data_IF_808091233837
#
_entry.id   IF_808091233837
#
_cell.length_a   1.000
_cell.length_b   1.000
_cell.length_c   1.000
_cell.angle_alpha   90.00
_cell.angle_beta   90.00
_cell.angle_gamma   90.00
#
_symmetry.space_group_name_H-M   'P 1'
#
loop_
_entity.id
_entity.type
_entity.pdbx_description
1 polymer ?
#
# COMPACT_ATOMS: atom_id res chain seq x y z
N UNK A 1 30.52 -32.37 -41.72
CA UNK A 1 31.55 -31.56 -41.11
C UNK A 1 30.20 -30.49 -40.15
N UNK A 2 30.09 -30.62 -39.21
CA UNK A 2 28.49 -30.78 -38.52
C UNK A 2 29.19 -29.10 -37.48
N UNK A 3 27.93 -28.51 -38.26
CA UNK A 3 28.20 -27.17 -37.68
C UNK A 3 28.11 -26.49 -36.01
N UNK A 4 28.93 -26.30 -35.19
CA UNK A 4 28.49 -26.15 -33.72
C UNK A 4 27.66 -24.71 -33.40
N UNK A 5 26.40 -25.11 -32.72
CA UNK A 5 25.70 -24.09 -32.37
C UNK A 5 26.36 -23.57 -31.20
N UNK A 6 26.41 -22.20 -31.50
CA UNK A 6 26.88 -21.27 -30.20
C UNK A 6 25.94 -21.46 -28.78
N UNK A 7 25.78 -21.60 -27.70
CA UNK A 7 24.56 -22.05 -26.80
C UNK A 7 24.57 -20.23 -26.19
N UNK A 8 24.05 -19.78 -26.47
CA UNK A 8 24.04 -18.26 -26.05
C UNK A 8 23.08 -18.57 -24.33
N UNK A 9 23.76 -17.95 -23.54
CA UNK A 9 23.58 -18.11 -22.10
C UNK A 9 22.92 -16.73 -21.71
N UNK A 10 21.57 -16.35 -21.77
CA UNK A 10 21.59 -15.33 -20.54
C UNK A 10 20.71 -14.97 -19.64
N UNK A 11 22.12 -13.91 -18.62
CA UNK A 11 21.74 -14.47 -17.32
C UNK A 11 20.67 -12.76 -16.76
N UNK A 12 20.42 -13.26 -15.82
CA UNK A 12 18.65 -11.88 -15.35
C UNK A 12 19.94 -11.32 -14.24
N UNK A 13 20.56 -10.54 -14.70
CA UNK A 13 21.01 -8.98 -13.62
C UNK A 13 20.95 -9.14 -12.34
N UNK A 14 19.58 -9.25 -12.15
CA UNK A 14 19.64 -9.55 -10.51
C UNK A 14 20.08 -10.36 -9.85
N UNK A 15 20.31 -11.71 -10.63
CA UNK A 15 21.28 -12.75 -9.80
C UNK A 15 22.66 -12.38 -9.46
N UNK A 16 23.07 -11.60 -10.22
CA UNK A 16 24.56 -11.16 -9.84
C UNK A 16 24.38 -9.74 -8.81
N UNK A 17 23.79 -9.34 -8.37
CA UNK A 17 23.66 -8.42 -7.04
C UNK A 17 24.43 -9.54 -5.50
N UNK A 18 25.11 -8.89 -5.19
CA UNK A 18 25.49 -9.29 -3.41
C UNK A 18 24.38 -8.89 -2.60
N UNK A 19 23.88 -10.23 -2.22
CA UNK A 19 23.24 -10.74 -1.23
C UNK A 19 22.98 -9.95 0.00
N UNK A 20 22.51 -9.10 0.86
CA UNK A 20 22.75 -8.73 1.91
C UNK A 20 21.44 -9.17 2.51
N UNK A 21 21.36 -10.56 3.77
CA UNK A 21 20.26 -10.70 4.29
C UNK A 21 19.72 -9.95 5.28
N UNK A 22 18.62 -9.04 4.82
CA UNK A 22 18.13 -8.59 5.65
C UNK A 22 16.52 -9.58 6.12
N UNK A 23 16.87 -9.83 7.55
CA UNK A 23 15.40 -10.35 8.49
C UNK A 23 14.46 -9.54 8.08
N UNK A 24 13.49 -9.77 7.02
CA UNK A 24 12.52 -9.06 6.32
C UNK A 24 11.83 -10.73 6.26
N UNK A 25 10.52 -10.38 6.87
CA UNK A 25 9.28 -11.05 6.31
C UNK A 25 8.80 -10.90 5.21
N UNK A 26 9.26 -11.61 3.70
CA UNK A 26 9.06 -11.54 2.44
C UNK A 26 7.70 -12.44 2.32
N UNK A 27 6.55 -11.93 1.41
CA UNK A 27 5.62 -12.69 0.85
C UNK A 27 6.11 -13.37 -0.36
N UNK A 28 7.05 -14.94 -0.25
CA UNK A 28 7.37 -15.35 -1.51
C UNK A 28 6.21 -16.37 -2.10
N UNK A 29 6.01 -15.64 -3.26
CA UNK A 29 5.20 -16.55 -4.25
C UNK A 29 5.54 -17.66 -5.42
N UNK A 30 5.61 -18.52 -5.01
CA UNK A 30 6.42 -19.59 -5.91
C UNK A 30 5.50 -19.70 -6.96
N UNK A 31 5.35 -19.75 -7.81
CA UNK A 31 4.72 -20.06 -9.56
C UNK A 31 5.21 -21.41 -9.51
N UNK A 32 4.82 -22.48 -9.41
CA UNK A 32 5.31 -23.45 -9.29
C UNK A 32 4.45 -24.60 -9.36
N UNK A 33 3.82 -25.18 -10.39
CA UNK A 33 2.60 -26.37 -10.88
C UNK A 33 2.78 -27.18 -9.83
N UNK A 34 2.23 -27.29 -8.67
CA UNK A 34 1.46 -28.44 -8.01
C UNK A 34 0.30 -28.19 -7.51
N UNK A 35 -0.87 -28.39 -7.12
CA UNK A 35 -1.95 -28.70 -6.24
C UNK A 35 -1.71 -28.10 -5.14
N UNK A 36 -0.75 -27.15 -3.97
CA UNK A 36 -0.62 -27.45 -2.78
C UNK A 36 -1.43 -26.76 -2.34
N UNK A 37 -2.72 -27.23 -2.20
CA UNK A 37 -4.34 -27.21 -1.09
C UNK A 37 -3.27 -27.57 -0.08
N UNK A 38 -3.58 -26.42 1.37
CA UNK A 38 -3.26 -26.36 2.30
C UNK A 38 -2.29 -24.96 2.74
N UNK A 39 -2.96 -24.25 3.40
CA UNK A 39 -1.93 -22.77 4.44
C UNK A 39 -2.38 -22.05 3.54
N UNK A 40 -3.24 -21.83 3.06
CA UNK A 40 -3.66 -19.78 2.49
C UNK A 40 -4.83 -19.54 3.37
N UNK A 41 -5.42 -20.15 4.39
CA UNK A 41 -6.25 -19.45 5.17
C UNK A 41 -5.56 -18.33 6.57
N UNK A 42 -4.70 -17.61 5.86
CA UNK A 42 -4.34 -16.27 6.63
C UNK A 42 -5.03 -15.34 5.90
N UNK A 43 -6.18 -14.50 6.16
CA UNK A 43 -6.59 -13.23 5.76
C UNK A 43 -5.78 -12.45 4.91
N UNK A 44 -5.30 -12.50 4.28
CA UNK A 44 -4.52 -11.44 3.00
C UNK A 44 -5.64 -10.44 2.58
N UNK A 45 -6.50 -10.14 3.50
CA UNK A 45 -7.16 -8.50 2.98
C UNK A 45 -5.68 -7.51 2.97
N UNK A 46 -5.93 -6.55 2.74
CA UNK A 46 -5.31 -5.32 2.79
C UNK A 46 -5.31 -4.82 4.45
N UNK A 47 -5.07 -5.14 5.15
CA UNK A 47 -5.41 -4.55 6.40
C UNK A 47 -5.50 -2.95 6.93
N UNK A 48 -6.17 -2.73 7.01
CA UNK A 48 -7.06 -1.38 7.05
C UNK A 48 -7.16 -1.49 8.72
N UNK A 49 -6.90 -0.30 9.84
CA UNK A 49 -7.15 0.20 10.82
C UNK A 49 -8.85 -0.14 10.85
N UNK A 50 -9.38 -0.92 11.08
CA UNK A 50 -11.06 -1.07 11.03
C UNK A 50 -12.01 0.04 12.23
N UNK A 51 -10.44 0.83 13.23
CA UNK A 51 -10.93 1.60 13.97
C UNK A 51 -11.53 2.68 12.90
N UNK A 52 -12.70 3.54 13.67
CA UNK A 52 -12.61 5.12 12.50
C UNK A 52 -11.74 5.59 13.42
N UNK A 53 -10.92 5.74 12.81
CA UNK A 53 -9.12 6.11 12.92
C UNK A 53 -9.06 7.33 13.02
N UNK A 54 -10.46 7.87 12.89
CA UNK A 54 -10.49 9.79 13.44
C UNK A 54 -10.89 10.08 14.86
N UNK A 55 -11.04 8.79 16.00
CA UNK A 55 -11.70 9.22 16.97
C UNK A 55 -10.19 8.32 17.69
N UNK A 56 -9.69 9.28 18.35
CA UNK A 56 -8.45 9.07 19.43
C UNK A 56 -9.15 8.16 20.44
N UNK A 57 -8.25 7.85 21.40
CA UNK A 57 -8.92 6.83 22.13
C UNK A 57 -8.31 7.49 23.84
N UNK A 58 -9.51 8.55 23.87
CA UNK A 58 -8.46 8.98 25.14
C UNK A 58 -8.23 8.57 26.37
N UNK A 59 -8.86 7.33 27.25
CA UNK A 59 -8.49 6.59 27.88
C UNK A 59 -7.15 5.45 27.67
N UNK A 60 -7.38 5.45 26.27
CA UNK A 60 -5.74 4.50 26.25
C UNK A 60 -4.80 6.21 26.18
N UNK A 61 -4.88 7.20 25.71
CA UNK A 61 -3.67 7.81 25.69
C UNK A 61 -3.52 8.49 27.51
N UNK A 62 -4.73 8.48 28.28
CA UNK A 62 -4.64 8.84 29.68
C UNK A 62 -3.89 7.50 30.63
N UNK A 63 -3.71 6.58 30.27
CA UNK A 63 -3.50 4.93 30.53
C UNK A 63 -1.77 4.97 30.56
N UNK A 64 -1.71 5.35 28.80
CA UNK A 64 -0.02 5.45 28.39
C UNK A 64 0.68 6.62 28.86
N UNK A 65 0.32 7.19 29.39
CA UNK A 65 1.00 8.77 29.73
C UNK A 65 0.88 8.98 31.06
N UNK A 66 0.56 7.77 32.07
CA UNK A 66 -0.21 8.20 33.16
C UNK A 66 -0.40 9.85 33.81
N UNK A 67 -2.14 9.94 33.02
CA UNK A 67 -2.05 11.37 33.19
C UNK A 67 -2.34 12.29 34.80
N UNK A 68 -3.51 11.01 35.49
CA UNK A 68 -4.13 11.09 36.64
C UNK A 68 -2.58 11.12 37.94
N UNK A 69 -1.77 11.29 37.58
CA UNK A 69 -0.50 11.36 38.42
C UNK A 69 -0.08 12.42 37.93
N UNK A 70 0.34 13.21 36.74
CA UNK A 70 0.79 13.95 36.59
C UNK A 70 -0.11 15.42 36.14
N UNK A 71 -1.57 15.34 36.10
CA UNK A 71 -2.26 16.44 35.87
C UNK A 71 -3.51 16.39 36.91
N UNK A 72 -3.75 17.84 37.53
CA UNK A 72 -4.99 18.09 38.21
C UNK A 72 -6.43 17.26 37.06
N UNK A 73 -7.38 16.79 37.55
CA UNK A 73 -8.36 16.55 36.95
C UNK A 73 -8.93 17.74 36.18
N UNK A 74 -9.23 19.01 36.16
CA UNK A 74 -9.20 20.03 35.08
C UNK A 74 -8.05 20.41 33.82
N UNK A 75 -7.07 19.97 34.14
CA UNK A 75 -6.17 20.23 33.21
C UNK A 75 -6.32 18.87 32.40
N UNK A 76 -6.97 17.93 32.45
CA UNK A 76 -7.20 16.29 32.02
C UNK A 76 -8.14 16.81 31.39
N UNK A 77 -9.59 17.21 32.03
CA UNK A 77 -10.70 18.05 31.13
C UNK A 77 -10.09 18.75 29.91
N UNK A 78 -9.88 20.00 29.92
CA UNK A 78 -9.44 20.74 29.28
C UNK A 78 -8.28 20.17 28.15
N UNK A 79 -7.29 19.13 28.66
CA UNK A 79 -6.50 18.48 27.58
C UNK A 79 -8.02 17.25 26.42
N UNK A 80 -8.80 16.81 27.47
CA UNK A 80 -9.92 16.03 26.70
C UNK A 80 -10.76 17.16 24.97
N UNK A 81 -11.20 18.19 25.91
CA UNK A 81 -11.34 19.23 25.02
C UNK A 81 -10.73 19.43 23.97
N UNK A 82 -8.88 19.86 24.05
CA UNK A 82 -8.64 20.53 22.89
C UNK A 82 -8.89 19.33 22.10
N UNK A 83 -8.03 18.19 22.23
CA UNK A 83 -8.25 17.00 21.10
C UNK A 83 -9.80 17.13 20.75
N UNK A 84 -10.41 17.36 20.78
CA UNK A 84 -12.09 17.33 20.40
C UNK A 84 -12.04 18.48 19.60
N UNK A 85 -11.47 19.32 20.20
CA UNK A 85 -11.71 20.56 19.18
C UNK A 85 -10.69 20.55 17.78
N UNK A 86 -9.82 19.87 18.17
CA UNK A 86 -8.72 19.30 17.46
C UNK A 86 -8.64 17.82 16.12
N UNK A 87 -10.11 17.16 16.30
CA UNK A 87 -9.68 16.17 15.91
C UNK A 87 -9.80 15.74 14.40
N UNK A 88 -10.29 16.45 13.12
CA UNK A 88 -9.57 16.82 12.21
C UNK A 88 -7.99 16.69 11.99
N UNK A 89 -7.16 17.09 12.54
CA UNK A 89 -5.69 17.04 12.29
C UNK A 89 -5.50 15.56 12.45
N UNK A 90 -6.11 14.72 13.23
CA UNK A 90 -5.87 13.21 13.35
C UNK A 90 -6.44 12.60 12.46
N UNK A 91 -7.21 12.72 11.77
CA UNK A 91 -8.18 12.02 10.59
C UNK A 91 -7.09 11.19 9.59
N UNK A 92 -7.73 9.85 9.22
CA UNK A 92 -6.52 9.32 8.75
C UNK A 92 -7.34 9.17 6.90
N UNK A 93 -8.84 9.72 7.26
CA UNK A 93 -9.18 10.24 5.77
C UNK A 93 -7.92 11.35 5.03
N UNK A 94 -8.26 10.60 3.59
CA UNK A 94 -7.27 11.37 2.81
C UNK A 94 -7.98 12.66 2.36
N UNK A 95 -7.71 14.45 3.23
CA UNK A 95 -8.09 15.42 2.60
C UNK A 95 -7.67 15.62 2.02
N UNK A 96 -8.01 17.09 1.31
CA UNK A 96 -7.01 17.73 -0.20
C UNK A 96 -5.99 18.79 0.46
N UNK A 97 -4.95 18.85 0.44
CA UNK A 97 -4.59 19.66 1.16
C UNK A 97 -4.17 21.37 -0.45
N UNK A 98 -3.87 22.31 0.24
CA UNK A 98 -4.07 23.30 -0.37
C UNK A 98 -3.02 23.04 -1.85
N UNK A 99 -3.50 22.49 -3.08
CA UNK A 99 -3.85 22.52 -4.38
C UNK A 99 -2.64 23.02 -4.82
N UNK A 100 -1.07 22.51 -4.77
CA UNK A 100 -0.18 22.16 -5.43
C UNK A 100 -0.48 21.08 -6.79
N UNK A 101 -0.43 21.63 -7.50
CA UNK A 101 -1.04 21.10 -9.04
C UNK A 101 0.82 20.96 -9.54
N UNK A 102 1.08 19.41 -10.14
CA UNK A 102 2.41 18.77 -10.24
C UNK A 102 2.15 18.66 -11.79
N UNK A 103 3.03 19.54 -12.95
CA UNK A 103 3.27 19.26 -13.92
C UNK A 103 4.50 18.48 -14.25
N UNK A 104 4.36 17.54 -14.80
CA UNK A 104 5.38 16.20 -15.19
C UNK A 104 5.84 16.46 -16.16
N UNK A 105 7.60 17.27 -16.52
CA UNK A 105 8.12 17.23 -17.59
C UNK A 105 8.57 16.24 -18.55
N UNK A 106 8.03 15.90 -19.49
CA UNK A 106 8.20 14.17 -19.89
C UNK A 106 9.76 14.33 -20.79
N UNK A 107 10.98 13.36 -20.27
CA UNK A 107 11.83 13.35 -21.73
C UNK A 107 11.07 12.52 -22.45
N UNK A 108 10.25 11.79 -23.04
CA UNK A 108 9.42 11.65 -24.00
C UNK A 108 8.10 11.80 -24.60
N UNK A 109 7.40 11.88 -25.02
CA UNK A 109 6.19 12.46 -25.50
C UNK A 109 5.31 10.95 -26.15
N UNK A 110 6.69 9.92 -26.15
CA UNK A 110 5.78 8.55 -26.64
C UNK A 110 5.10 7.98 -25.44
N UNK A 111 4.33 7.40 -25.66
CA UNK A 111 3.34 6.86 -25.05
C UNK A 111 3.68 5.03 -24.52
N UNK A 112 4.00 4.75 -23.30
CA UNK A 112 4.21 3.63 -23.41
C UNK A 112 3.20 2.61 -22.67
N UNK A 113 2.63 0.91 -23.51
CA UNK A 113 1.66 0.75 -22.80
C UNK A 113 2.27 -1.11 -22.39
N UNK A 114 2.27 -1.36 -21.15
CA UNK A 114 2.38 -2.63 -21.04
C UNK A 114 1.00 -3.55 -20.90
N UNK A 115 0.86 -4.56 -21.37
CA UNK A 115 -0.52 -5.73 -20.74
C UNK A 115 -0.16 -5.92 -19.62
N UNK A 116 -1.53 -5.91 -18.52
CA UNK A 116 -1.36 -5.87 -17.29
C UNK A 116 -0.84 -7.34 -16.91
N UNK A 117 -0.06 -7.91 -15.94
CA UNK A 117 0.40 -9.04 -15.12
C UNK A 117 -0.80 -10.07 -14.84
N UNK A 118 -0.61 -11.53 -15.15
CA UNK A 118 -2.04 -12.16 -14.97
C UNK A 118 -2.23 -12.70 -13.03
N UNK A 119 -3.09 -12.27 -12.79
CA UNK A 119 -3.36 -12.32 -10.91
C UNK A 119 -3.97 -13.63 -10.58
N UNK A 120 -4.53 -13.93 -9.49
CA UNK A 120 -4.96 -15.19 -9.71
C UNK A 120 -6.61 -14.65 -8.83
N UNK A 121 -7.36 -15.62 -8.66
CA UNK A 121 -8.67 -14.90 -8.43
C UNK A 121 -8.79 -13.90 -7.02
N UNK A 122 -8.35 -14.36 -6.09
CA UNK A 122 -7.98 -14.32 -5.15
C UNK A 122 -7.38 -12.73 -4.63
N UNK A 123 -6.20 -12.61 -5.75
CA UNK A 123 -5.83 -11.45 -6.07
C UNK A 123 -6.93 -10.34 -6.46
N UNK A 124 -7.40 -10.65 -7.89
CA UNK A 124 -8.50 -9.71 -8.26
C UNK A 124 -9.46 -9.43 -7.08
N UNK A 125 -10.21 -10.05 -5.94
CA UNK A 125 -10.58 -10.09 -5.34
C UNK A 125 -10.09 -9.02 -4.31
N UNK A 126 -9.06 -8.78 -4.03
CA UNK A 126 -8.59 -7.79 -3.11
C UNK A 126 -8.35 -6.78 -3.87
N UNK A 127 -7.93 -6.82 -5.32
CA UNK A 127 -7.88 -5.67 -5.67
C UNK A 127 -8.91 -4.98 -6.01
N UNK A 128 -9.96 -5.44 -6.20
CA UNK A 128 -11.46 -5.08 -6.54
C UNK A 128 -11.87 -4.42 -5.42
N UNK A 129 -12.05 -4.96 -4.21
CA UNK A 129 -12.66 -4.37 -2.77
C UNK A 129 -11.50 -3.03 -2.54
N UNK A 130 -10.41 -3.04 -3.26
CA UNK A 130 -9.36 -1.51 -2.93
C UNK A 130 -10.07 -0.87 -3.78
N UNK A 131 -9.83 -1.21 -5.16
CA UNK A 131 -10.27 0.22 -6.23
C UNK A 131 -11.34 0.59 -6.05
N UNK A 132 -12.28 -0.48 -5.08
CA UNK A 132 -13.40 0.61 -4.81
C UNK A 132 -13.91 1.32 -4.16
N UNK A 133 -12.57 1.33 -2.57
CA UNK A 133 -12.74 1.76 -1.79
C UNK A 133 -11.74 3.24 -2.37
N UNK A 134 -10.36 3.23 -3.49
CA UNK A 134 -10.38 4.15 -3.73
C UNK A 134 -10.93 5.11 -4.45
N UNK A 135 -12.21 4.58 -5.41
CA UNK A 135 -13.01 5.25 -6.36
C UNK A 135 -13.91 6.11 -4.88
N UNK A 136 -14.29 5.48 -4.33
CA UNK A 136 -15.57 6.16 -3.51
C UNK A 136 -14.75 7.28 -2.65
N UNK A 137 -13.08 7.21 -2.17
CA UNK A 137 -12.84 8.27 -1.83
C UNK A 137 -11.79 9.46 -3.13
N UNK A 138 -12.34 8.91 -4.34
CA UNK A 138 -12.51 10.37 -5.31
C UNK A 138 -10.55 10.09 -5.43
N UNK A 139 -10.19 9.29 -4.74
CA UNK A 139 -8.46 9.06 -4.93
C UNK A 139 -8.01 8.65 -6.84
N UNK A 140 -8.89 8.01 -7.07
CA UNK A 140 -8.92 7.16 -8.87
C UNK A 140 -10.03 7.88 -9.34
N UNK A 141 -9.65 7.64 -10.83
CA UNK A 141 -10.80 8.55 -12.03
C UNK A 141 -10.67 7.51 -12.76
N UNK A 142 -11.51 7.26 -13.81
CA UNK A 142 -12.05 6.36 -14.75
C UNK A 142 -10.86 7.17 -15.94
N UNK A 143 -10.11 6.83 -16.87
CA UNK A 143 -9.31 7.25 -17.90
C UNK A 143 -8.92 6.89 -18.66
N UNK A 144 -9.98 7.19 -20.24
CA UNK A 144 -9.50 6.64 -21.80
C UNK A 144 -7.97 7.01 -22.15
N UNK A 145 -7.21 6.78 -21.87
CA UNK A 145 -5.40 6.51 -22.26
C UNK A 145 -5.16 5.74 -23.75
N UNK A 146 -5.09 6.21 -24.47
CA UNK A 146 -4.28 5.36 -25.92
C UNK A 146 -3.07 5.23 -25.93
N UNK A 147 -2.45 4.16 -25.64
CA UNK A 147 -0.67 4.75 -25.02
C UNK A 147 -0.98 3.03 -26.15
N UNK A 148 0.21 3.51 -27.06
CA UNK A 148 0.84 2.32 -27.94
C UNK A 148 2.27 2.58 -27.95
N UNK A 149 2.91 1.00 -28.42
CA UNK A 149 4.12 0.63 -27.99
C UNK A 149 4.80 0.62 -30.11
N UNK A 150 6.06 0.53 -29.79
CA UNK A 150 6.64 1.02 -30.97
C UNK A 150 6.81 -0.72 -31.90
#
# INVERSE_FOLDING_TARGET
MEGKKDKTQIYQVNLLKLYHQKLERINLIVNGGEENQEHETEELAIPYPVSDTNIYDFERIKADRALEGRLSLTEIERFKQMLGRHKKIFTTDPEKTHLVEHDFELISNKPIRSKPYRTSQRQNEILKSEIKRMLNLKKLKLGSQTVRRP
#
